data_IF_656541944804
#
_entry.id   IF_656541944804
#
_cell.length_a   1.000
_cell.length_b   1.000
_cell.length_c   1.000
_cell.angle_alpha   90.00
_cell.angle_beta   90.00
_cell.angle_gamma   90.00
#
_symmetry.space_group_name_H-M   'P 1'
#
loop_
_entity.id
_entity.type
_entity.pdbx_description
1 polymer ?
#
# COMPACT_ATOMS: atom_id res chain seq x y z
N UNK A 1 -2.59 -16.79 2.20
CA UNK A 1 -3.62 -16.42 3.53
C UNK A 1 -4.38 -15.46 2.85
N UNK A 2 -5.62 -15.19 2.27
CA UNK A 2 -6.58 -14.41 2.08
C UNK A 2 -7.14 -13.92 2.55
N UNK A 3 -7.12 -12.71 3.43
CA UNK A 3 -8.14 -11.58 4.55
C UNK A 3 -8.83 -10.72 3.62
N UNK A 4 -10.45 -10.93 3.93
CA UNK A 4 -10.91 -10.14 3.36
C UNK A 4 -11.21 -8.67 4.28
N UNK A 5 -11.62 -7.48 4.10
CA UNK A 5 -11.35 -6.26 5.04
C UNK A 5 -12.64 -5.88 4.77
N UNK A 6 -13.74 -5.19 5.89
CA UNK A 6 -14.68 -4.58 5.36
C UNK A 6 -14.66 -2.74 5.61
N UNK A 7 -14.88 -2.10 4.78
CA UNK A 7 -14.54 -0.19 4.66
C UNK A 7 -15.82 -0.40 5.47
N UNK A 8 -15.84 -0.04 7.15
CA UNK A 8 -16.59 0.62 8.08
C UNK A 8 -17.57 2.25 7.04
N UNK A 9 -18.63 2.81 7.43
CA UNK A 9 -19.31 3.21 6.93
C UNK A 9 -18.42 4.96 7.17
N UNK A 10 -17.64 4.79 8.06
CA UNK A 10 -16.91 6.25 8.24
C UNK A 10 -15.48 6.08 7.48
N UNK A 11 -15.36 4.99 6.86
CA UNK A 11 -13.98 4.93 6.42
C UNK A 11 -12.71 4.07 6.97
N UNK A 12 -13.42 3.42 8.32
CA UNK A 12 -12.40 2.92 8.84
C UNK A 12 -12.19 1.09 8.36
N UNK A 13 -11.18 0.61 8.62
CA UNK A 13 -10.71 -0.87 8.55
C UNK A 13 -10.32 -1.34 9.41
N UNK A 14 -10.70 -2.73 10.23
CA UNK A 14 -10.40 -3.22 10.85
C UNK A 14 -9.28 -4.31 10.53
N UNK A 15 -7.81 -4.44 11.10
CA UNK A 15 -7.15 -5.09 10.80
C UNK A 15 -6.90 -6.48 11.65
N UNK A 16 -6.84 -7.63 10.98
CA UNK A 16 -7.16 -9.04 12.31
C UNK A 16 -6.03 -8.78 12.72
N UNK A 17 -5.93 -8.81 14.19
CA UNK A 17 -4.44 -9.08 15.05
C UNK A 17 -3.47 -9.85 14.19
N UNK A 18 -3.83 -10.87 13.57
CA UNK A 18 -2.72 -11.62 12.74
C UNK A 18 -1.45 -11.06 12.19
N UNK A 19 -2.28 -10.20 11.08
CA UNK A 19 -1.74 -9.26 10.35
C UNK A 19 -1.46 -7.87 11.38
N UNK A 20 -2.15 -7.38 12.15
CA UNK A 20 -1.56 -6.14 13.13
C UNK A 20 -0.38 -7.07 13.51
N UNK A 21 0.28 -7.87 13.97
CA UNK A 21 1.25 -8.59 14.62
C UNK A 21 2.23 -8.86 13.19
N UNK A 22 2.19 -9.62 12.39
CA UNK A 22 2.97 -9.83 11.58
C UNK A 22 3.43 -8.85 11.09
N UNK A 23 2.86 -7.57 10.90
CA UNK A 23 3.07 -6.44 9.76
C UNK A 23 3.55 -5.18 10.82
N UNK A 24 3.71 -5.14 11.87
CA UNK A 24 3.70 -4.04 12.93
C UNK A 24 2.72 -2.87 13.34
N UNK A 25 1.43 -2.77 12.63
CA UNK A 25 0.47 -1.88 12.84
C UNK A 25 0.06 -1.88 14.20
N UNK A 26 1.46 -1.44 15.16
CA UNK A 26 0.47 -0.82 16.58
C UNK A 26 -0.15 0.24 16.84
N UNK A 27 -0.36 0.24 18.10
CA UNK A 27 -1.16 1.64 18.00
C UNK A 27 -0.13 2.81 17.99
N UNK A 28 -0.55 4.10 17.40
CA UNK A 28 0.01 5.19 17.45
C UNK A 28 1.03 5.20 16.14
N UNK A 29 1.47 4.02 15.35
CA UNK A 29 3.06 3.95 14.60
C UNK A 29 1.79 4.64 13.08
N UNK A 30 2.67 5.85 13.12
CA UNK A 30 2.00 6.33 11.42
C UNK A 30 1.86 5.19 10.30
N UNK A 31 1.49 5.50 9.72
CA UNK A 31 0.71 4.59 8.41
C UNK A 31 0.99 5.45 6.89
N UNK A 32 1.65 5.04 5.97
CA UNK A 32 2.11 5.66 4.84
C UNK A 32 1.20 4.93 4.00
N UNK A 33 0.13 5.55 3.40
CA UNK A 33 -0.52 5.10 2.47
C UNK A 33 0.19 5.26 0.91
N UNK A 34 0.51 4.08 0.10
CA UNK A 34 0.92 4.60 -1.61
C UNK A 34 -0.17 3.76 -2.07
N UNK A 35 -1.05 5.17 -2.97
CA UNK A 35 -1.51 4.62 -4.06
C UNK A 35 -0.84 3.69 -5.41
N UNK A 36 -1.83 2.90 -6.04
CA UNK A 36 -0.65 2.06 -7.06
C UNK A 36 -1.45 1.89 -8.30
N UNK A 37 -1.37 1.66 -9.64
CA UNK A 37 -2.38 1.23 -10.57
C UNK A 37 -3.33 0.24 -10.13
N UNK A 38 -3.71 -0.29 -9.49
CA UNK A 38 -4.27 -1.86 -8.69
C UNK A 38 -4.98 -1.31 -7.52
N UNK A 39 -4.42 -0.50 -6.31
CA UNK A 39 -5.00 -0.22 -5.43
C UNK A 39 -3.87 0.32 -4.18
N UNK A 40 -4.05 0.00 -3.43
CA UNK A 40 -3.53 1.04 -2.30
C UNK A 40 -2.37 0.18 -1.54
N UNK A 41 -1.73 -0.09 -0.60
CA UNK A 41 -0.47 -0.35 -0.29
C UNK A 41 -0.91 0.57 1.36
N UNK A 42 -0.59 -0.34 2.05
CA UNK A 42 -0.34 0.27 3.75
C UNK A 42 0.70 -0.34 4.14
N UNK A 43 1.93 0.52 4.32
CA UNK A 43 3.20 0.32 5.28
C UNK A 43 3.20 1.09 6.62
N UNK A 44 3.72 0.62 7.52
CA UNK A 44 4.17 1.10 9.05
C UNK A 44 5.03 1.88 8.78
N UNK A 45 5.16 2.78 9.25
CA UNK A 45 6.31 3.94 9.42
C UNK A 45 7.11 3.69 10.89
N UNK A 46 7.86 2.33 10.42
CA UNK A 46 8.63 1.82 12.20
C UNK A 46 10.38 2.75 11.48
N UNK A 47 10.51 2.85 13.10
CA UNK A 47 12.22 3.77 12.78
C UNK A 47 13.36 2.04 12.67
N UNK A 48 12.58 0.41 12.68
CA UNK A 48 13.87 -0.16 11.96
C UNK A 48 13.96 0.09 10.44
N UNK A 49 14.98 -0.38 10.20
CA UNK A 49 15.44 -0.12 8.97
C UNK A 49 14.69 -1.26 7.95
N UNK A 50 14.12 -1.01 7.29
CA UNK A 50 13.27 -1.51 6.20
C UNK A 50 13.89 -2.88 5.88
N UNK A 51 13.74 -3.69 5.86
CA UNK A 51 14.22 -5.32 5.27
C UNK A 51 14.49 -5.51 3.87
N UNK A 52 15.84 -5.75 3.86
CA UNK A 52 16.63 -6.06 2.05
C UNK A 52 15.06 -6.46 1.37
N UNK A 53 14.67 -7.40 2.00
CA UNK A 53 13.14 -8.16 1.27
C UNK A 53 11.93 -7.53 0.90
N UNK A 54 11.73 -6.59 1.82
CA UNK A 54 10.70 -5.76 1.86
C UNK A 54 11.29 -4.40 0.62
N UNK A 55 12.14 -4.36 0.19
CA UNK A 55 12.90 -3.59 0.04
C UNK A 55 12.98 -3.43 -1.32
N UNK A 56 13.35 -5.00 -1.95
CA UNK A 56 13.05 -5.57 -3.21
C UNK A 56 12.02 -6.05 -3.81
N UNK A 57 10.76 -5.73 -2.78
CA UNK A 57 9.38 -6.22 -3.36
C UNK A 57 8.70 -4.86 -3.39
N UNK A 58 9.00 -3.93 -2.86
CA UNK A 58 8.35 -2.67 -2.92
C UNK A 58 9.38 -2.06 -4.59
N UNK A 59 10.48 -2.05 -4.76
CA UNK A 59 11.22 -1.90 -5.79
C UNK A 59 10.77 -2.84 -6.91
N UNK A 60 10.24 -4.36 -7.13
CA UNK A 60 10.24 -5.10 -7.92
C UNK A 60 8.29 -4.29 -8.61
N UNK A 61 7.55 -3.93 -7.16
CA UNK A 61 6.24 -3.57 -7.60
C UNK A 61 6.43 -2.14 -7.61
N UNK A 62 7.02 -1.10 -7.70
CA UNK A 62 7.50 0.31 -8.12
C UNK A 62 7.73 -0.38 -9.72
N UNK A 63 8.52 -0.80 -10.15
CA UNK A 63 8.67 -1.35 -11.65
C UNK A 63 8.16 -1.72 -12.49
N UNK A 64 6.93 -2.73 -11.88
CA UNK A 64 6.03 -3.51 -12.66
C UNK A 64 4.88 -1.99 -13.01
N UNK A 65 4.55 -1.31 -11.78
CA UNK A 65 3.56 -0.40 -12.02
C UNK A 65 4.30 0.61 -13.12
N UNK A 66 5.71 1.12 -13.10
CA UNK A 66 6.08 1.96 -14.10
C UNK A 66 6.30 1.63 -15.40
N UNK A 67 6.13 0.18 -16.13
CA UNK A 67 6.29 -0.72 -16.82
C UNK A 67 4.45 -0.37 -17.39
N UNK A 68 3.42 -0.77 -16.64
CA UNK A 68 2.15 -0.83 -16.93
C UNK A 68 1.52 1.04 -17.11
N UNK A 69 2.42 1.70 -16.36
CA UNK A 69 1.94 3.43 -16.78
C UNK A 69 2.77 3.94 -18.41
N UNK A 70 3.55 3.25 -18.90
CA UNK A 70 3.87 3.86 -20.07
C UNK A 70 2.79 2.86 -21.27
N UNK A 71 2.14 2.13 -21.28
CA UNK A 71 1.36 1.25 -21.97
C UNK A 71 -0.51 2.01 -21.55
N UNK A 72 -0.35 3.23 -21.05
CA UNK A 72 -1.61 3.57 -20.84
C UNK A 72 -1.88 5.28 -21.89
N UNK A 73 -2.31 5.20 -23.10
CA UNK A 73 -2.25 6.70 -23.26
C UNK A 73 -3.58 7.43 -22.36
N UNK A 74 -2.88 8.27 -21.47
CA UNK A 74 -3.32 8.95 -21.14
C UNK A 74 -3.84 10.60 -21.92
N UNK A 75 -5.06 10.75 -22.02
CA UNK A 75 -5.60 12.26 -22.80
C UNK A 75 -5.43 12.89 -21.32
N UNK A 76 -4.66 14.04 -21.13
CA UNK A 76 -4.98 15.39 -20.34
C UNK A 76 -6.36 15.62 -20.80
N UNK A 77 -7.22 15.39 -19.70
CA UNK A 77 -8.37 16.28 -19.77
C UNK A 77 -8.25 17.49 -18.90
N UNK A 78 -7.80 18.51 -19.84
CA UNK A 78 -7.65 20.08 -19.29
C UNK A 78 -9.01 20.40 -18.60
N UNK A 79 -8.85 20.66 -17.20
CA UNK A 79 -10.48 20.99 -16.83
C UNK A 79 -9.56 22.83 -17.23
N UNK A 80 -10.65 23.64 -17.67
CA UNK A 80 -10.13 25.02 -18.20
C UNK A 80 -10.21 26.20 -16.88
#
# INVERSE_FOLDING_TARGET
>A
MQATLTLESDGKVVLPELLRKRYGFEQNVPIQVIETASGILLVPLTNEPMSAALQEELAAWQSLSAEAWEQFPYEEVSET
#
